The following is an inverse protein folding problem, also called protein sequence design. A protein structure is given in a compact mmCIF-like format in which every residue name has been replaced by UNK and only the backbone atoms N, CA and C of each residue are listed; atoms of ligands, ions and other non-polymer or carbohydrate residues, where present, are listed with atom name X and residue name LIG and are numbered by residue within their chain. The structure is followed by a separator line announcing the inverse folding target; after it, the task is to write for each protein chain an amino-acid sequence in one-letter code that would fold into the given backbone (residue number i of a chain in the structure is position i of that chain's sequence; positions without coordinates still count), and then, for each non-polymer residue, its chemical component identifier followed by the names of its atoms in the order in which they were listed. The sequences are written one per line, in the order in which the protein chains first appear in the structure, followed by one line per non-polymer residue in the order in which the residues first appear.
data_IF_027194370756
#
_entry.id   IF_027194370756
#
_cell.length_a   1.000
_cell.length_b   1.000
_cell.length_c   1.000
_cell.angle_alpha   90.00
_cell.angle_beta   90.00
_cell.angle_gamma   90.00
#
_symmetry.space_group_name_H-M   'P 1'
#
loop_
_entity.id
_entity.type
_entity.pdbx_description
1 polymer ?
#
# COMPACT_ATOMS: atom_id res chain seq x y z
N UNK A 1 -11.66 20.72 1.78
CA UNK A 1 -10.60 19.75 0.71
C UNK A 1 -10.51 18.04 0.76
N UNK A 2 -11.08 17.87 -0.31
CA UNK A 2 -10.98 16.58 -0.60
C UNK A 2 -10.82 15.58 -0.25
N UNK A 3 -10.76 14.85 0.70
CA UNK A 3 -9.94 13.71 2.02
C UNK A 3 -10.01 12.47 0.58
N UNK A 4 -10.11 12.74 -0.77
CA UNK A 4 -9.18 11.89 -1.30
C UNK A 4 -8.20 10.96 -1.17
N UNK A 5 -8.59 9.77 -0.51
CA UNK A 5 -6.86 8.87 -0.77
C UNK A 5 -6.00 9.53 -0.23
N UNK A 6 -5.63 10.12 1.01
CA UNK A 6 -4.14 10.46 1.18
C UNK A 6 -3.43 10.44 0.22
N UNK A 7 -2.14 11.27 -0.22
CA UNK A 7 -1.41 11.39 -0.79
C UNK A 7 -0.28 10.02 -0.07
N UNK A 8 -0.12 10.04 0.79
CA UNK A 8 0.81 9.17 1.12
C UNK A 8 -0.05 7.12 1.20
N UNK A 9 -0.96 7.46 1.27
CA UNK A 9 -1.46 5.95 0.75
C UNK A 9 -1.60 5.56 -0.80
N UNK A 10 -1.49 6.43 -1.32
CA UNK A 10 -1.52 6.28 -3.32
C UNK A 10 -0.05 5.80 -3.30
N UNK A 11 0.97 6.86 -2.96
CA UNK A 11 2.67 6.45 -2.82
C UNK A 11 2.99 4.99 -2.53
N UNK A 12 2.41 4.86 -0.96
CA UNK A 12 2.30 3.32 -0.54
C UNK A 12 2.30 2.57 -1.21
N UNK A 13 0.77 2.08 -1.59
CA UNK A 13 0.54 1.59 -2.46
C UNK A 13 1.15 1.31 -4.02
N UNK A 14 1.70 2.57 -4.89
CA UNK A 14 2.76 2.38 -5.46
C UNK A 14 3.86 1.82 -5.19
N UNK A 15 4.73 2.22 -4.13
CA UNK A 15 5.74 1.49 -3.64
C UNK A 15 5.78 0.26 -4.21
N UNK A 16 4.69 -0.22 -3.32
CA UNK A 16 4.07 -1.78 -3.14
C UNK A 16 4.05 -2.46 -4.45
N UNK A 17 3.81 -1.63 -5.88
CA UNK A 17 3.61 -2.02 -7.00
C UNK A 17 4.79 -1.96 -7.57
N UNK A 18 5.24 -1.27 -7.38
CA UNK A 18 6.91 -0.60 -8.29
C UNK A 18 8.11 -2.03 -7.63
N UNK A 19 8.10 -2.67 -6.40
CA UNK A 19 8.78 -3.19 -6.08
C UNK A 19 9.17 -4.71 -6.92
N UNK A 20 8.04 -5.38 -7.10
CA UNK A 20 7.60 -6.57 -7.94
C UNK A 20 8.57 -6.18 -9.44
N UNK A 21 7.74 -5.20 -9.95
CA UNK A 21 8.47 -4.78 -11.16
C UNK A 21 9.72 -4.65 -11.53
N UNK A 22 10.69 -3.84 -9.89
CA UNK A 22 11.80 -3.32 -10.29
C UNK A 22 13.15 -4.71 -9.83
N UNK A 23 12.51 -6.05 -9.41
CA UNK A 23 13.04 -6.87 -9.29
C UNK A 23 13.37 -8.10 -10.37
N UNK A 24 11.85 -7.90 -11.06
CA UNK A 24 11.86 -8.44 -12.42
C UNK A 24 12.60 -8.21 -13.92
N UNK A 25 12.49 -6.58 -14.18
CA UNK A 25 13.00 -5.66 -14.58
C UNK A 25 14.48 -5.43 -14.47
N UNK A 26 14.79 -5.55 -13.23
CA UNK A 26 16.01 -5.19 -12.91
C UNK A 26 17.29 -6.47 -12.67
N UNK A 27 16.85 -7.47 -12.20
CA UNK A 27 16.85 -8.89 -11.86
C UNK A 27 17.65 -8.84 -10.52
N UNK A 28 17.25 -8.05 -9.41
CA UNK A 28 17.60 -7.58 -8.30
C UNK A 28 17.95 -9.09 -7.41
N UNK A 29 17.03 -10.40 -7.84
CA UNK A 29 17.48 -11.72 -7.41
C UNK A 29 16.83 -11.73 -6.05
N UNK A 30 16.01 -10.69 -5.82
CA UNK A 30 15.06 -10.68 -4.31
C UNK A 30 13.97 -12.05 -4.21
N UNK A 31 14.28 -12.88 -3.23
CA UNK A 31 13.53 -14.01 -2.96
C UNK A 31 11.91 -13.47 -3.19
N UNK A 32 10.94 -14.46 -3.44
CA UNK A 32 9.64 -14.12 -3.93
C UNK A 32 9.00 -14.27 -2.38
N UNK A 33 9.74 -14.91 -1.47
CA UNK A 33 8.75 -14.48 -0.24
C UNK A 33 9.20 -12.89 0.04
N UNK A 34 10.36 -12.70 0.31
CA UNK A 34 10.47 -10.90 0.61
C UNK A 34 9.64 -10.57 0.09
N UNK A 35 9.65 -10.42 -1.19
CA UNK A 35 8.49 -9.55 -2.19
C UNK A 35 7.23 -9.21 -1.92
N UNK A 36 6.72 -10.71 -1.61
CA UNK A 36 5.32 -10.96 -1.22
C UNK A 36 4.94 -10.48 -0.09
N UNK A 37 5.87 -10.57 1.14
CA UNK A 37 5.82 -9.97 2.47
C UNK A 37 5.63 -8.51 2.48
N UNK A 38 6.65 -7.92 2.15
CA UNK A 38 6.93 -6.54 1.69
C UNK A 38 5.67 -6.03 1.60
N UNK A 39 4.79 -6.88 0.16
CA UNK A 39 3.90 -6.43 -0.43
C UNK A 39 2.36 -6.29 0.37
N UNK A 40 2.57 -7.50 1.05
CA UNK A 40 1.56 -8.09 2.00
C UNK A 40 1.65 -6.62 2.96
N UNK A 41 2.72 -6.36 3.67
CA UNK A 41 2.59 -4.85 4.92
C UNK A 41 2.14 -4.13 4.47
N UNK A 42 2.59 -3.92 3.48
CA UNK A 42 1.92 -2.36 2.30
C UNK A 42 0.80 -2.55 2.81
N UNK A 43 0.31 -3.20 1.76
CA UNK A 43 -1.49 -3.87 1.70
C UNK A 43 -1.99 -3.61 2.69
N UNK A 44 -1.46 -4.11 3.66
CA UNK A 44 -2.01 -4.36 5.80
C UNK A 44 -1.86 -2.90 6.12
N UNK A 45 -1.13 -2.34 5.85
CA UNK A 45 -0.91 -0.68 6.13
C UNK A 45 -2.30 -0.12 5.08
N UNK A 46 -2.15 0.26 4.68
CA UNK A 46 -3.50 0.91 3.41
C UNK A 46 -4.45 0.40 4.03
N UNK A 47 -4.83 -0.56 4.06
CA UNK A 47 -6.35 -1.11 4.14
C UNK A 47 -6.69 -1.34 5.67
N UNK A 48 -5.86 -1.07 6.55
CA UNK A 48 -5.96 -0.63 7.37
C UNK A 48 -6.59 0.79 8.27
N UNK A 49 -5.41 1.79 7.36
CA UNK A 49 -5.93 3.29 7.24
C UNK A 49 -6.98 3.35 6.40
N UNK A 50 -7.52 2.76 5.43
CA UNK A 50 -8.96 3.10 4.96
C UNK A 50 -10.15 2.32 5.79
N UNK A 51 -10.08 1.11 6.78
CA UNK A 51 -10.65 1.36 7.23
C UNK A 51 -11.50 2.36 8.48
N UNK A 52 -9.94 3.26 9.32
CA UNK A 52 -10.07 3.94 9.98
C UNK A 52 -10.86 5.04 9.40
N UNK A 53 -10.63 5.62 8.22
CA UNK A 53 -11.39 6.87 7.31
C UNK A 53 -12.20 6.20 7.12
N UNK A 54 -12.92 5.27 6.73
CA UNK A 54 -14.10 4.77 6.69
C UNK A 54 -15.28 4.53 8.04
N UNK A 55 -14.43 4.10 9.22
CA UNK A 55 -15.09 4.13 10.45
C UNK A 55 -15.45 5.73 10.87
N UNK A 56 -14.30 6.53 10.75
CA UNK A 56 -14.48 8.15 11.10
C UNK A 56 -15.50 8.77 9.75
N UNK A 57 -15.85 8.30 8.45
CA UNK A 57 -17.03 8.75 8.08
C UNK A 57 -18.07 8.34 8.49
N UNK A 58 -18.19 6.99 8.99
CA UNK A 58 -19.70 7.04 9.43
C UNK A 58 -20.23 6.73 10.95
N UNK A 59 -18.95 8.02 12.00
CA UNK A 59 -19.63 8.80 13.04
C UNK A 59 -19.68 9.80 12.83
N UNK A 60 -19.26 10.45 11.82
CA UNK A 60 -19.98 11.75 11.37
C UNK A 60 -21.06 11.65 10.97
N UNK A 61 -21.62 11.13 10.49
CA UNK A 61 -23.08 11.62 10.17
C UNK A 61 -24.15 10.81 10.83
#
# INVERSE_FOLDING_TARGET
MQRGWTSRKRILALLGAVLPVMNAAFGLGLPAEAIVTSVASLLSFVLGEALIDARRASTQS
#
